data_IF_815449099410
#
_entry.id   IF_815449099410
#
_cell.length_a   1.000
_cell.length_b   1.000
_cell.length_c   1.000
_cell.angle_alpha   90.00
_cell.angle_beta   90.00
_cell.angle_gamma   90.00
#
_symmetry.space_group_name_H-M   'P 1'
#
loop_
_entity.id
_entity.type
_entity.pdbx_description
1 polymer ?
#
# COMPACT_ATOMS: atom_id res chain seq x y z
N UNK A 1 14.92 14.49 22.34
CA UNK A 1 15.07 13.55 21.68
C UNK A 1 15.39 11.79 21.38
N UNK A 2 14.11 11.17 20.55
CA UNK A 2 14.72 9.63 20.32
C UNK A 2 15.17 9.08 19.09
N UNK A 3 16.54 8.43 18.96
CA UNK A 3 16.80 7.98 18.02
C UNK A 3 15.86 6.76 17.43
N UNK A 4 15.63 6.88 16.25
CA UNK A 4 14.90 5.87 15.18
C UNK A 4 15.55 4.93 14.21
N UNK A 5 16.56 5.11 14.12
CA UNK A 5 17.18 4.41 13.44
C UNK A 5 18.54 5.31 13.08
N UNK A 6 19.72 4.64 12.46
CA UNK A 6 21.17 5.09 12.36
C UNK A 6 20.92 6.66 11.39
N UNK A 7 21.17 8.00 11.85
CA UNK A 7 20.63 9.20 11.48
C UNK A 7 19.71 9.56 11.03
N UNK A 8 18.50 8.80 11.73
CA UNK A 8 17.63 9.37 12.18
C UNK A 8 16.39 9.42 13.32
N UNK A 9 16.14 10.79 13.45
CA UNK A 9 16.23 11.35 14.98
C UNK A 9 14.68 11.81 14.93
N UNK A 10 13.81 11.67 15.75
CA UNK A 10 12.29 12.23 16.30
C UNK A 10 12.57 12.95 17.62
N UNK A 11 12.00 14.50 17.62
CA UNK A 11 11.36 14.99 18.62
C UNK A 11 9.77 15.07 18.51
N UNK A 12 9.25 14.08 19.89
CA UNK A 12 8.30 13.99 20.43
C UNK A 12 7.58 14.88 20.87
N UNK A 13 6.20 15.47 19.96
CA UNK A 13 5.08 16.03 20.25
C UNK A 13 4.65 15.74 21.65
N UNK A 14 4.33 16.47 22.67
CA UNK A 14 3.80 15.92 23.65
C UNK A 14 2.11 16.08 23.32
N UNK A 15 1.27 15.38 23.57
CA UNK A 15 -0.10 15.35 23.76
C UNK A 15 -0.96 14.47 25.46
N UNK A 16 -2.38 14.93 25.95
CA UNK A 16 -2.37 14.43 27.05
C UNK A 16 -2.43 13.29 27.35
N UNK A 17 -2.00 11.88 26.23
CA UNK A 17 -1.72 10.79 26.48
C UNK A 17 -0.53 10.23 26.21
N UNK A 18 0.58 11.26 26.28
CA UNK A 18 1.92 11.55 26.06
C UNK A 18 2.27 11.54 24.63
N UNK A 19 3.45 11.45 24.75
CA UNK A 19 4.78 11.23 23.50
C UNK A 19 3.75 10.68 21.89
N UNK A 20 3.49 11.26 20.96
CA UNK A 20 3.10 11.12 19.99
C UNK A 20 3.56 10.12 19.09
N UNK A 21 3.82 9.24 18.47
CA UNK A 21 4.50 8.53 17.42
C UNK A 21 4.69 9.72 16.31
N UNK A 22 6.06 9.49 15.64
CA UNK A 22 6.27 10.13 14.57
C UNK A 22 5.19 10.04 13.48
N UNK A 23 4.75 10.59 12.57
CA UNK A 23 3.93 10.78 11.27
C UNK A 23 4.46 9.80 10.22
N UNK A 24 3.86 8.94 9.61
CA UNK A 24 4.71 8.19 8.86
C UNK A 24 5.31 8.50 7.34
N UNK A 25 4.42 9.68 7.27
CA UNK A 25 4.66 10.43 5.98
C UNK A 25 5.85 11.30 6.88
N UNK A 26 6.21 11.85 7.58
CA UNK A 26 7.35 12.57 8.02
C UNK A 26 8.30 12.26 8.24
N UNK A 27 8.32 10.68 8.77
CA UNK A 27 9.33 9.65 8.88
C UNK A 27 10.03 8.95 7.18
N UNK A 28 9.16 8.65 6.87
CA UNK A 28 9.93 8.28 5.28
C UNK A 28 9.88 9.21 4.76
N UNK A 29 9.89 10.61 4.61
CA UNK A 29 10.11 11.68 4.16
C UNK A 29 11.47 12.47 4.35
N UNK A 30 11.67 11.93 5.76
CA UNK A 30 12.94 12.31 6.39
C UNK A 30 14.33 11.14 5.80
N UNK A 31 13.51 9.97 5.72
CA UNK A 31 14.48 8.86 5.71
C UNK A 31 14.32 8.85 4.36
N UNK A 32 13.84 8.91 3.02
CA UNK A 32 13.81 8.56 1.41
C UNK A 32 14.44 10.22 0.94
N UNK A 33 14.56 11.19 1.90
CA UNK A 33 14.91 12.57 1.95
C UNK A 33 14.31 13.06 0.30
N UNK A 34 12.91 12.93 0.35
CA UNK A 34 11.77 12.81 -0.67
C UNK A 34 10.47 13.52 -0.08
N UNK A 35 9.61 13.69 -0.96
CA UNK A 35 8.16 13.58 -0.64
C UNK A 35 7.73 12.93 -1.80
N UNK A 36 8.27 12.22 -3.08
CA UNK A 36 7.55 11.58 -3.91
C UNK A 36 7.65 9.94 -3.68
N UNK A 37 6.45 9.72 -2.80
CA UNK A 37 6.46 8.43 -2.46
C UNK A 37 4.84 8.05 -2.14
N UNK A 38 4.54 6.83 -2.13
CA UNK A 38 3.00 6.57 -1.23
C UNK A 38 2.81 5.80 0.16
N UNK A 39 2.62 6.23 0.94
CA UNK A 39 2.16 5.51 2.07
C UNK A 39 0.95 5.03 2.78
N UNK A 40 0.89 3.35 2.91
CA UNK A 40 -0.55 2.97 3.26
C UNK A 40 -0.13 1.41 3.61
N UNK A 41 -1.05 0.85 4.87
CA UNK A 41 -0.75 -0.52 5.02
C UNK A 41 -1.71 -1.45 4.39
N UNK A 42 -1.35 -2.41 4.23
CA UNK A 42 -2.19 -3.31 3.97
C UNK A 42 -3.06 -3.92 4.10
N UNK A 43 -3.28 -3.49 5.45
CA UNK A 43 -5.06 -3.77 5.83
C UNK A 43 -5.79 -2.49 4.55
N UNK A 44 -5.74 -1.59 4.46
CA UNK A 44 -6.74 -1.15 3.85
C UNK A 44 -7.24 -1.30 2.41
N UNK A 45 -6.38 -2.84 1.95
CA UNK A 45 -7.33 -3.87 1.22
C UNK A 45 -8.71 -3.90 1.80
N UNK A 46 -9.04 -4.20 3.13
CA UNK A 46 -10.14 -4.37 4.01
C UNK A 46 -11.31 -3.30 3.49
N UNK A 47 -11.17 -2.53 3.41
CA UNK A 47 -11.96 -1.25 2.51
C UNK A 47 -12.10 -1.71 1.45
N UNK A 48 -11.64 -2.42 0.59
CA UNK A 48 -12.53 -2.71 -0.65
C UNK A 48 -13.75 -4.22 -0.74
N UNK A 49 -13.77 -4.58 0.58
CA UNK A 49 -13.83 -5.84 1.12
C UNK A 49 -14.49 -6.64 0.01
N UNK A 50 -12.99 -7.35 -0.81
CA UNK A 50 -12.60 -8.51 -1.02
C UNK A 50 -12.17 -9.28 -0.37
N UNK A 51 -12.84 -9.79 0.52
CA UNK A 51 -12.58 -10.78 1.56
C UNK A 51 -11.16 -10.58 2.67
N UNK A 52 -10.37 -9.55 2.37
CA UNK A 52 -9.58 -9.49 3.15
C UNK A 52 -10.01 -8.81 4.51
N UNK A 53 -9.69 -9.47 5.71
CA UNK A 53 -10.08 -9.31 7.04
C UNK A 53 -8.57 -8.92 8.04
N UNK A 54 -7.70 -9.62 7.54
CA UNK A 54 -6.04 -9.38 8.50
C UNK A 54 -5.83 -8.51 8.64
N UNK A 55 -5.38 -7.83 10.03
CA UNK A 55 -4.65 -6.31 10.53
C UNK A 55 -3.31 -6.87 10.45
N UNK A 56 -2.44 -6.24 9.88
CA UNK A 56 -0.97 -5.67 9.29
C UNK A 56 -0.56 -4.71 10.06
N UNK A 57 0.55 -6.00 10.93
CA UNK A 57 1.46 -4.50 11.76
C UNK A 57 2.82 -4.73 10.73
N UNK A 58 2.25 -4.06 9.73
CA UNK A 58 3.60 -3.34 8.48
C UNK A 58 2.91 -1.87 7.82
N UNK A 59 3.94 -1.55 7.80
CA UNK A 59 3.51 -0.53 6.49
C UNK A 59 4.28 -0.48 5.45
N UNK A 60 3.41 -0.25 3.98
CA UNK A 60 4.17 -0.45 2.49
C UNK A 60 4.69 0.99 2.09
N UNK A 61 5.84 1.15 1.67
CA UNK A 61 6.33 2.15 1.00
C UNK A 61 6.67 2.03 -0.40
N UNK A 62 5.35 2.31 -1.44
CA UNK A 62 5.64 2.96 -2.82
C UNK A 62 6.87 3.83 -2.99
N UNK A 63 8.25 3.87 -3.66
CA UNK A 63 9.02 4.74 -4.00
C UNK A 63 9.93 4.84 -4.96
N UNK A 64 10.88 5.63 -5.29
CA UNK A 64 11.53 5.71 -6.36
C UNK A 64 13.02 5.38 -6.13
N UNK A 65 13.51 5.06 -4.27
CA UNK A 65 14.92 5.68 -4.39
C UNK A 65 15.15 4.04 -3.50
N UNK A 66 14.59 3.18 -2.96
CA UNK A 66 15.03 2.43 -1.66
C UNK A 66 14.24 1.28 -1.62
N UNK A 67 14.73 -0.12 -1.26
CA UNK A 67 14.18 -1.42 -1.69
C UNK A 67 14.54 -2.03 -0.42
N UNK A 68 13.73 -2.48 0.75
CA UNK A 68 13.95 -3.50 1.50
C UNK A 68 12.81 -3.02 2.66
N UNK A 69 12.93 -4.42 3.82
CA UNK A 69 12.63 -3.68 5.41
C UNK A 69 13.54 -3.06 6.37
N UNK A 70 12.67 -2.27 6.78
CA UNK A 70 13.35 -1.09 7.53
C UNK A 70 12.69 -1.08 8.81
N UNK A 71 13.03 -1.00 10.17
CA UNK A 71 12.39 -0.51 11.50
C UNK A 71 12.88 0.51 12.01
N UNK A 72 11.91 1.67 12.44
CA UNK A 72 11.78 2.52 12.97
C UNK A 72 11.37 2.50 14.27
N UNK A 73 11.76 1.94 15.42
CA UNK A 73 11.13 2.03 17.10
C UNK A 73 10.90 0.35 16.57
N UNK A 74 9.29 0.52 16.80
CA UNK A 74 8.66 -0.76 16.96
C UNK A 74 7.90 -0.96 15.53
N UNK A 75 8.09 -0.52 14.75
CA UNK A 75 7.06 -0.36 13.47
C UNK A 75 7.95 -0.86 12.31
N UNK A 76 7.46 -1.98 11.40
CA UNK A 76 8.42 -2.07 10.60
C UNK A 76 7.99 -1.44 9.09
N UNK A 77 8.50 -1.40 8.27
CA UNK A 77 8.22 -0.65 7.08
C UNK A 77 8.55 -1.29 5.83
N UNK A 78 7.92 -1.66 4.66
CA UNK A 78 8.91 -2.32 3.99
C UNK A 78 8.34 -1.55 2.39
N UNK A 79 9.60 -1.17 2.20
CA UNK A 79 9.73 0.03 0.96
C UNK A 79 10.19 -0.79 -0.06
N UNK A 80 9.41 -0.46 -1.13
CA UNK A 80 9.29 -1.55 -2.05
C UNK A 80 9.73 -0.15 -3.70
N UNK A 81 10.80 -0.39 -3.97
CA UNK A 81 10.77 0.52 -5.69
C UNK A 81 9.94 0.34 -6.55
N UNK A 82 9.23 1.42 -7.35
CA UNK A 82 7.89 0.67 -8.32
C UNK A 82 8.14 2.09 -9.23
N UNK A 83 7.98 1.94 -10.05
CA UNK A 83 8.42 2.78 -11.27
C UNK A 83 7.13 3.50 -11.55
N UNK A 84 6.02 3.34 -10.82
CA UNK A 84 4.44 4.12 -11.21
C UNK A 84 4.00 3.37 -9.47
N UNK A 85 3.39 4.61 -9.12
CA UNK A 85 2.48 4.66 -8.17
C UNK A 85 1.43 6.11 -8.19
N UNK A 86 -0.08 6.29 -7.74
CA UNK A 86 -0.59 7.29 -7.38
C UNK A 86 0.03 7.95 -6.28
N UNK A 87 0.04 9.38 -6.44
CA UNK A 87 0.07 10.30 -5.41
C UNK A 87 -0.86 10.35 -4.38
N UNK A 88 -1.55 9.94 -4.20
CA UNK A 88 -3.51 9.58 -3.18
C UNK A 88 -3.85 7.80 -3.01
N UNK A 89 -3.88 7.44 -2.20
CA UNK A 89 -4.73 6.21 -2.15
C UNK A 89 -5.75 6.17 -3.16
N UNK A 90 -6.65 5.37 -3.56
CA UNK A 90 -7.38 5.50 -4.46
C UNK A 90 -7.68 3.73 -4.56
N UNK A 91 -9.47 3.78 -4.02
CA UNK A 91 -10.03 2.65 -4.17
C UNK A 91 -9.38 1.69 -5.43
N UNK A 92 -9.57 1.84 -6.25
CA UNK A 92 -9.25 1.31 -7.86
C UNK A 92 -7.95 0.74 -8.09
N UNK A 93 -6.73 1.99 -7.28
CA UNK A 93 -5.05 1.63 -7.28
C UNK A 93 -5.25 0.41 -6.53
N UNK A 94 -5.61 0.43 -5.22
CA UNK A 94 -5.87 -1.01 -3.94
C UNK A 94 -6.37 -1.95 -4.84
N UNK A 95 -7.35 -1.82 -5.34
CA UNK A 95 -8.25 -3.29 -6.17
C UNK A 95 -7.04 -3.60 -7.13
N UNK A 96 -6.11 -2.93 -7.87
CA UNK A 96 -5.01 -3.55 -8.83
C UNK A 96 -4.25 -3.74 -7.88
N UNK A 97 -3.68 -3.30 -6.86
CA UNK A 97 -2.18 -3.45 -5.79
C UNK A 97 -2.30 -4.74 -5.10
N UNK A 98 -4.04 -5.19 -4.44
CA UNK A 98 -4.30 -6.51 -3.62
C UNK A 98 -3.96 -7.48 -4.81
N UNK A 99 -4.10 -7.54 -6.15
CA UNK A 99 -3.78 -8.98 -7.14
C UNK A 99 -2.91 -8.64 -7.52
N UNK A 100 -1.97 -6.76 -7.93
CA UNK A 100 -0.06 -7.56 -8.00
C UNK A 100 0.60 -7.95 -7.11
N UNK A 101 0.04 -8.09 -5.37
CA UNK A 101 0.76 -8.74 -4.09
C UNK A 101 -0.20 -9.95 -3.75
N UNK A 102 -0.66 -10.63 -4.23
CA UNK A 102 -1.84 -11.36 -3.96
C UNK A 102 -1.17 -12.55 -3.15
N UNK A 103 0.11 -12.84 -3.81
CA UNK A 103 1.11 -13.88 -2.84
C UNK A 103 1.45 -13.65 -1.56
N UNK A 104 1.34 -12.26 -1.47
CA UNK A 104 1.69 -11.79 -0.04
C UNK A 104 0.92 -11.76 1.19
N UNK A 105 -0.53 -11.83 0.76
CA UNK A 105 -1.79 -12.27 1.15
C UNK A 105 -2.12 -13.08 2.02
N UNK A 106 -2.27 -13.18 3.56
CA UNK A 106 -2.94 -14.81 4.81
C UNK A 106 -4.05 -15.33 3.82
N UNK A 107 -5.02 -14.90 3.34
CA UNK A 107 -6.30 -14.92 3.01
C UNK A 107 -6.26 -16.15 1.99
N UNK A 108 -6.93 -16.84 1.19
CA UNK A 108 -7.14 -17.64 0.25
C UNK A 108 -7.47 -17.04 -1.29
N UNK A 109 -6.57 -17.25 -1.88
CA UNK A 109 -5.68 -16.36 -3.84
C UNK A 109 -7.29 -16.40 -4.14
N UNK A 110 -7.57 -17.35 -4.43
CA UNK A 110 -8.87 -17.97 -5.28
C UNK A 110 -10.01 -17.34 -4.54
N UNK A 111 -10.45 -17.03 -3.44
CA UNK A 111 -11.39 -16.58 -2.91
C UNK A 111 -11.08 -14.83 -2.90
N UNK A 112 -9.86 -13.95 -2.54
CA UNK A 112 -9.72 -13.03 -2.78
C UNK A 112 -9.86 -12.21 -4.66
N UNK A 113 -9.64 -13.22 -5.24
CA UNK A 113 -9.96 -13.20 -7.04
C UNK A 113 -11.21 -13.18 -6.77
N UNK A 114 -12.22 -14.38 -6.85
CA UNK A 114 -13.52 -14.18 -7.28
C UNK A 114 -14.41 -13.27 -6.57
N UNK A 115 -13.74 -13.03 -5.27
CA UNK A 115 -14.30 -11.46 -4.78
C UNK A 115 -14.30 -10.33 -5.16
N UNK A 116 -12.97 -10.00 -6.11
CA UNK A 116 -12.91 -9.16 -6.64
C UNK A 116 -13.40 -8.81 -8.19
N UNK A 117 -13.40 -10.18 -8.70
CA UNK A 117 -14.49 -10.07 -9.54
C UNK A 117 -16.26 -9.56 -9.76
N UNK A 118 -16.50 -9.98 -8.47
CA UNK A 118 -17.86 -9.65 -8.11
C UNK A 118 -18.04 -8.09 -8.03
N UNK A 119 -17.01 -7.24 -7.15
CA UNK A 119 -17.16 -6.09 -7.02
C UNK A 119 -16.70 -5.11 -8.46
N UNK A 120 -16.45 -6.02 -9.08
CA UNK A 120 -16.12 -5.02 -10.10
C UNK A 120 -16.61 -4.01 -11.06
N UNK A 121 -18.03 -4.36 -10.94
CA UNK A 121 -18.71 -3.61 -11.68
C UNK A 121 -19.47 -1.94 -10.89
N UNK A 122 -19.11 -2.40 -9.44
CA UNK A 122 -19.51 -1.42 -8.40
C UNK A 122 -18.30 -0.32 -8.38
N UNK A 123 -17.18 -0.50 -8.82
CA UNK A 123 -16.21 0.64 -9.51
C UNK A 123 -16.52 1.66 -11.09
N UNK A 124 -16.05 2.73 -10.34
CA UNK A 124 -16.05 3.90 -11.96
C UNK A 124 -15.07 2.60 -12.87
N UNK A 125 -15.73 2.34 -14.31
CA UNK A 125 -15.07 1.71 -14.97
C UNK A 125 -13.67 2.33 -15.98
N UNK A 126 -13.97 3.48 -15.88
CA UNK A 126 -12.97 4.86 -16.38
C UNK A 126 -12.06 5.05 -15.88
N UNK A 127 -12.04 5.07 -14.48
CA UNK A 127 -10.64 5.25 -13.45
C UNK A 127 -9.70 3.75 -12.90
N UNK A 128 -10.95 2.82 -12.87
CA UNK A 128 -10.45 1.62 -13.04
C UNK A 128 -9.50 1.12 -14.03
N UNK A 129 -10.00 1.05 -15.06
CA UNK A 129 -9.19 0.70 -17.05
C UNK A 129 -8.14 1.58 -16.57
N UNK A 130 -8.10 2.55 -16.22
CA UNK A 130 -6.63 3.79 -16.29
C UNK A 130 -5.84 3.27 -14.79
N UNK A 131 -6.38 3.12 -13.79
CA UNK A 131 -5.55 2.44 -12.76
C UNK A 131 -4.79 1.32 -13.14
N UNK A 132 -5.86 -0.05 -13.76
CA UNK A 132 -4.58 -0.54 -14.51
C UNK A 132 -4.30 -0.90 -15.56
N UNK A 133 -4.43 0.09 -16.45
CA UNK A 133 -3.00 0.30 -17.79
C UNK A 133 -1.69 0.73 -17.10
N UNK A 134 -1.97 2.05 -15.78
CA UNK A 134 -0.73 2.59 -15.57
C UNK A 134 -0.14 1.47 -14.15
N UNK A 135 -0.67 0.83 -13.29
CA UNK A 135 -0.07 0.02 -12.25
C UNK A 135 -0.09 -1.59 -12.20
N UNK A 136 -0.87 -2.49 -13.05
CA UNK A 136 -0.97 -3.71 -12.95
C UNK A 136 0.57 -3.88 -13.32
N UNK A 137 0.49 -5.09 -12.73
CA UNK A 137 1.73 -6.23 -13.02
C UNK A 137 1.20 -6.82 -14.73
N UNK A 138 2.33 -7.25 -15.92
CA UNK A 138 1.81 -8.08 -17.08
C UNK A 138 0.62 -8.89 -16.91
N UNK A 139 1.16 -10.24 -15.02
CA UNK A 139 0.34 -11.00 -15.06
C UNK A 139 -1.38 -10.43 -14.56
N UNK A 140 -1.28 -9.47 -13.41
CA UNK A 140 -2.53 -8.99 -13.46
C UNK A 140 -3.73 -7.77 -14.42
N UNK A 141 -2.62 -7.27 -15.43
CA UNK A 141 -3.57 -6.81 -16.96
C UNK A 141 -4.40 -7.94 -17.26
N UNK A 142 -2.98 -8.99 -17.30
CA UNK A 142 -3.82 -10.63 -18.45
C UNK A 142 -5.32 -10.49 -17.62
N UNK A 143 -5.49 -10.50 -15.78
CA UNK A 143 -6.66 -11.23 -15.53
C UNK A 143 -7.47 -10.06 -15.73
N UNK A 144 -7.42 -8.75 -15.50
CA UNK A 144 -8.04 -7.93 -15.63
C UNK A 144 -8.93 -7.58 -17.27
N UNK A 145 -8.10 -8.22 -17.98
CA UNK A 145 -9.02 -8.05 -19.60
C UNK A 145 -9.31 -8.94 -19.54
N UNK A 146 -9.51 -10.70 -19.25
CA UNK A 146 -10.36 -11.63 -18.99
C UNK A 146 -11.84 -10.92 -18.16
N UNK A 147 -11.74 -10.36 -17.11
CA UNK A 147 -13.03 -9.72 -16.19
C UNK A 147 -13.78 -9.24 -17.06
N UNK A 148 -12.84 -7.89 -18.22
CA UNK A 148 -13.89 -6.59 -18.59
C UNK A 148 -13.64 -6.74 -20.59
N UNK A 149 -14.02 -8.38 -20.57
CA UNK A 149 -14.39 -9.26 -21.79
C UNK A 149 -15.49 -10.48 -21.89
N UNK A 150 -15.73 -10.55 -19.95
CA UNK A 150 -17.11 -11.45 -19.98
C UNK A 150 -17.83 -10.46 -19.38
#
# INVERSE_FOLDING_TARGET
>A
MKRLAQGLYYAPKKSVFGALPPDDHELVTAFLRDKDFLVFSPSSYNALGVGTTQLYNKTIVYNHKRHGVFSFGNRQFDFRVKPRFPKKLTSEFLLVDVINNLDELAEDKNQVLQMVERKLPLFDQGKLKRAVSAFASVATKKRFMGWFHA
#
